data_IF_747239437584
#
_entry.id   IF_747239437584
#
_cell.length_a   1.000
_cell.length_b   1.000
_cell.length_c   1.000
_cell.angle_alpha   90.00
_cell.angle_beta   90.00
_cell.angle_gamma   90.00
#
_symmetry.space_group_name_H-M   'P 1'
#
loop_
_entity.id
_entity.type
_entity.pdbx_description
1 polymer ?
#
# COMPACT_ATOMS: atom_id res chain seq x y z
N UNK A 1 1.91 -19.87 -0.81
CA UNK A 1 0.69 -19.36 -1.27
C UNK A 1 0.30 -18.08 -0.79
N UNK A 2 -0.15 -16.96 -1.18
CA UNK A 2 -0.46 -15.98 -0.68
C UNK A 2 -2.06 -16.51 -1.00
N UNK A 3 -2.85 -15.89 0.79
CA UNK A 3 -4.17 -16.26 1.17
C UNK A 3 -4.79 -15.41 0.02
N UNK A 4 -5.77 -15.82 -1.09
CA UNK A 4 -6.40 -15.26 -1.81
C UNK A 4 -7.68 -14.21 -1.17
N UNK A 5 -7.73 -14.57 -0.38
CA UNK A 5 -8.87 -14.13 0.88
C UNK A 5 -8.29 -13.39 1.64
N UNK A 6 -6.81 -12.57 2.10
CA UNK A 6 -5.99 -11.94 2.80
C UNK A 6 -6.99 -10.69 3.01
N UNK A 7 -7.33 -9.95 2.20
CA UNK A 7 -8.22 -8.76 2.46
C UNK A 7 -9.15 -8.85 3.08
N UNK A 8 -9.98 -9.80 3.28
CA UNK A 8 -11.23 -10.13 4.29
C UNK A 8 -10.67 -10.13 5.56
N UNK A 9 -9.52 -10.49 5.82
CA UNK A 9 -9.05 -10.53 7.55
C UNK A 9 -7.78 -9.79 7.94
N UNK A 10 -6.81 -9.04 6.93
CA UNK A 10 -5.81 -8.36 7.03
C UNK A 10 -6.43 -6.47 6.42
N UNK A 11 -7.17 -5.76 7.44
CA UNK A 11 -7.15 -4.43 6.97
C UNK A 11 -6.46 -3.77 6.61
N UNK A 12 -7.07 -2.89 5.64
CA UNK A 12 -5.96 -2.00 4.63
C UNK A 12 -5.15 -0.81 5.77
N UNK A 13 -4.14 -0.39 5.77
CA UNK A 13 -3.22 0.15 6.72
C UNK A 13 -2.53 1.35 5.68
N UNK A 14 -3.26 2.28 5.54
CA UNK A 14 -2.38 3.48 5.02
C UNK A 14 -1.00 4.30 5.88
N UNK A 15 -0.32 4.64 4.61
CA UNK A 15 1.29 5.02 5.27
C UNK A 15 0.58 6.09 5.97
N UNK A 16 1.31 6.67 7.39
CA UNK A 16 1.61 7.68 7.85
C UNK A 16 2.09 8.97 7.13
N UNK A 17 1.73 9.94 7.65
CA UNK A 17 2.35 11.47 6.44
C UNK A 17 2.81 12.59 7.85
N UNK A 18 3.86 13.26 7.30
CA UNK A 18 3.70 14.54 8.20
C UNK A 18 3.08 15.48 8.58
N UNK A 19 2.42 15.82 9.64
CA UNK A 19 1.52 17.49 9.69
C UNK A 19 1.52 18.43 8.70
N UNK A 20 0.31 18.61 8.23
CA UNK A 20 0.05 19.49 6.62
C UNK A 20 0.77 21.04 7.19
N UNK A 21 0.78 21.36 8.58
CA UNK A 21 1.52 22.84 8.59
C UNK A 21 3.20 22.53 8.73
N UNK A 22 3.42 21.48 9.41
CA UNK A 22 5.00 21.38 9.50
C UNK A 22 5.63 20.79 8.55
N UNK A 23 4.96 20.33 7.06
CA UNK A 23 5.57 20.08 5.39
C UNK A 23 5.32 20.96 4.61
N UNK A 24 4.65 22.25 5.26
CA UNK A 24 4.36 23.57 3.99
C UNK A 24 6.11 24.36 4.52
N UNK A 25 6.35 23.96 5.06
CA UNK A 25 7.86 24.69 5.41
C UNK A 25 9.14 24.12 4.96
N UNK A 26 9.09 23.47 4.23
CA UNK A 26 10.49 22.72 3.31
C UNK A 26 9.58 21.80 2.19
N UNK A 27 10.67 21.67 1.36
CA UNK A 27 10.21 20.27 0.35
C UNK A 27 10.77 18.68 0.49
N UNK A 28 10.85 18.70 1.56
CA UNK A 28 11.11 17.28 2.26
C UNK A 28 10.10 15.91 2.01
N UNK A 29 10.81 14.79 2.09
CA UNK A 29 9.33 13.63 1.59
C UNK A 29 8.70 13.65 3.12
N UNK A 30 7.47 13.57 3.02
CA UNK A 30 6.60 13.65 4.17
C UNK A 30 5.70 12.31 4.61
N UNK A 31 5.73 11.51 3.41
CA UNK A 31 5.24 10.32 3.61
C UNK A 31 5.89 9.21 4.21
N UNK A 32 5.38 9.06 5.66
CA UNK A 32 5.96 7.83 6.54
C UNK A 32 6.05 6.29 6.01
N UNK A 33 7.33 5.69 5.67
CA UNK A 33 7.35 4.75 5.19
C UNK A 33 6.61 3.48 6.14
N UNK A 34 5.82 2.46 5.86
CA UNK A 34 5.53 1.17 7.03
C UNK A 34 6.15 0.11 7.56
N UNK A 35 6.74 -0.56 8.64
CA UNK A 35 7.41 -1.25 8.74
C UNK A 35 7.51 -2.80 7.69
N UNK A 36 8.18 -2.89 7.55
CA UNK A 36 8.35 -4.17 6.08
C UNK A 36 7.42 -5.24 7.07
N UNK A 37 7.09 -5.61 8.16
CA UNK A 37 6.56 -6.74 8.63
C UNK A 37 4.94 -6.32 8.12
N UNK A 38 4.78 -4.76 8.01
CA UNK A 38 3.31 -4.30 7.98
C UNK A 38 2.74 -4.31 6.10
N UNK A 39 4.15 -3.97 5.70
CA UNK A 39 4.05 -4.21 4.35
C UNK A 39 4.08 -5.26 3.69
N UNK A 40 4.63 -6.50 4.55
CA UNK A 40 4.59 -7.63 3.82
C UNK A 40 2.91 -8.34 4.36
N UNK A 41 2.19 -7.91 5.27
CA UNK A 41 1.15 -8.26 5.50
C UNK A 41 0.03 -7.51 4.68
N UNK A 42 0.00 -6.31 4.20
CA UNK A 42 -0.80 -5.76 3.34
C UNK A 42 -0.44 -6.18 1.75
N UNK A 43 0.60 -6.68 1.63
CA UNK A 43 0.75 -7.65 0.33
C UNK A 43 0.23 -8.44 -0.05
N UNK A 44 0.00 -9.41 1.81
CA UNK A 44 -1.01 -10.69 1.25
C UNK A 44 -2.51 -10.27 1.09
N UNK A 45 -2.96 -8.83 1.25
CA UNK A 45 -4.03 -8.73 0.47
C UNK A 45 -4.41 -8.92 -0.77
N UNK A 46 -3.60 -9.28 -1.63
CA UNK A 46 -3.54 -9.34 -3.47
C UNK A 46 -4.39 -10.81 -3.52
N UNK A 47 -5.57 -10.44 -4.42
CA UNK A 47 -6.47 -11.63 -4.33
C UNK A 47 -6.48 -12.44 -5.30
N UNK A 48 -5.19 -12.43 -6.11
CA UNK A 48 -4.55 -13.75 -6.92
C UNK A 48 -5.99 -13.86 -8.09
N UNK A 49 -5.96 -12.21 -9.09
CA UNK A 49 -7.49 -12.45 -9.37
C UNK A 49 -7.80 -13.35 -10.73
N UNK A 50 -7.10 -13.69 -11.19
CA UNK A 50 -7.07 -14.43 -12.30
C UNK A 50 -6.82 -13.67 -13.78
N UNK A 51 -7.72 -12.18 -13.62
CA UNK A 51 -7.49 -11.65 -14.72
C UNK A 51 -6.86 -10.20 -13.77
N UNK A 52 -5.86 -9.53 -13.73
CA UNK A 52 -5.48 -8.78 -13.33
C UNK A 52 -5.68 -7.40 -13.86
N UNK A 53 -7.12 -6.76 -13.10
CA UNK A 53 -7.24 -5.60 -13.63
C UNK A 53 -5.78 -4.51 -13.01
N UNK A 54 -5.30 -4.91 -12.29
CA UNK A 54 -4.12 -4.50 -11.79
C UNK A 54 -3.07 -3.73 -12.89
N UNK A 55 -2.71 -4.28 -13.71
CA UNK A 55 -1.77 -4.79 -14.61
C UNK A 55 -2.49 -4.21 -15.46
N UNK A 56 -3.95 -4.26 -16.02
CA UNK A 56 -4.13 -3.38 -17.25
C UNK A 56 -4.46 -1.72 -17.13
N UNK A 57 -4.75 -1.40 -15.53
CA UNK A 57 -4.78 -0.13 -15.51
C UNK A 57 -3.20 0.29 -15.39
N UNK A 58 -1.96 -0.32 -15.10
CA UNK A 58 -0.76 0.34 -15.17
C UNK A 58 -0.46 0.75 -16.54
N UNK A 59 -0.10 1.98 -16.82
CA UNK A 59 0.35 2.86 -18.35
C UNK A 59 1.68 2.17 -18.87
N UNK A 60 2.00 1.05 -17.96
CA UNK A 60 3.60 0.98 -18.39
C UNK A 60 3.58 -0.55 -18.70
N UNK A 61 2.59 -1.22 -18.67
CA UNK A 61 2.24 -2.65 -19.22
C UNK A 61 2.67 -2.51 -20.66
#
# INVERSE_FOLDING_TARGET
MANPTGFLTVERLDRGYEEPRERTHNYQEFVHPLPYTEVSRQASRCMDCGIPYCHNGCPVN
#
